data_IF_525908505336
#
_entry.id   IF_525908505336
#
_cell.length_a   1.000
_cell.length_b   1.000
_cell.length_c   1.000
_cell.angle_alpha   90.00
_cell.angle_beta   90.00
_cell.angle_gamma   90.00
#
_symmetry.space_group_name_H-M   'P 1'
#
loop_
_entity.id
_entity.type
_entity.pdbx_description
1 polymer ?
#
# COMPACT_ATOMS: atom_id res chain seq x y z
N UNK A 1 -3.53 -5.31 16.51
CA UNK A 1 -4.38 -6.79 16.63
C UNK A 1 -5.94 -6.58 16.29
N UNK A 2 -6.15 -6.44 15.29
CA UNK A 2 -7.28 -7.15 14.68
C UNK A 2 -8.24 -8.42 15.08
N UNK A 3 -8.37 -9.16 16.35
CA UNK A 3 -9.15 -9.95 16.95
C UNK A 3 -10.59 -9.96 15.87
N UNK A 4 -10.98 -9.46 15.70
CA UNK A 4 -12.45 -9.63 15.62
C UNK A 4 -12.81 -9.37 13.83
N UNK A 5 -12.93 -10.45 13.00
CA UNK A 5 -13.28 -10.46 11.98
C UNK A 5 -14.43 -9.87 11.74
N UNK A 6 -15.14 -9.77 12.48
CA UNK A 6 -16.72 -9.49 12.42
C UNK A 6 -16.24 -7.44 11.92
N UNK A 7 -15.54 -6.88 13.70
CA UNK A 7 -14.73 -5.46 13.44
C UNK A 7 -14.60 -5.15 12.34
N UNK A 8 -13.50 -5.76 11.35
CA UNK A 8 -13.03 -5.76 10.38
C UNK A 8 -13.85 -5.59 9.22
N UNK A 9 -14.68 -5.89 9.29
CA UNK A 9 -16.04 -6.13 7.88
C UNK A 9 -16.72 -5.23 8.27
N UNK A 10 -17.08 -4.99 9.71
CA UNK A 10 -17.54 -3.33 10.26
C UNK A 10 -17.46 -2.38 9.76
N UNK A 11 -15.71 -2.31 9.61
CA UNK A 11 -15.40 -0.84 9.64
C UNK A 11 -14.99 -0.74 8.01
N UNK A 12 -14.52 -1.86 7.06
CA UNK A 12 -14.71 -2.16 5.83
C UNK A 12 -16.04 -1.56 4.91
N UNK A 13 -17.19 -2.24 5.70
CA UNK A 13 -18.47 -1.18 5.16
C UNK A 13 -18.84 -0.12 5.64
N UNK A 14 -18.25 0.71 6.79
CA UNK A 14 -18.15 2.15 7.27
C UNK A 14 -16.90 2.61 6.18
N UNK A 15 -16.21 2.20 5.81
CA UNK A 15 -15.27 2.94 4.66
C UNK A 15 -15.86 2.96 3.58
N UNK A 16 -16.44 2.10 2.88
CA UNK A 16 -17.52 2.11 1.49
C UNK A 16 -18.21 3.14 1.45
N UNK A 17 -19.29 3.35 2.60
CA UNK A 17 -20.09 4.25 2.98
C UNK A 17 -19.79 5.44 2.81
N UNK A 18 -18.81 5.89 3.62
CA UNK A 18 -17.50 7.05 3.54
C UNK A 18 -17.00 7.23 2.20
N UNK A 19 -16.79 6.41 1.21
CA UNK A 19 -16.77 6.76 0.08
C UNK A 19 -15.06 6.22 -0.76
N UNK A 20 -14.73 4.62 -0.04
CA UNK A 20 -13.66 4.45 -0.04
C UNK A 20 -14.30 2.94 -1.49
N UNK A 21 -13.44 3.29 -2.31
CA UNK A 21 -13.02 2.43 -3.38
C UNK A 21 -12.84 1.34 -3.41
N UNK A 22 -12.21 0.72 -2.74
CA UNK A 22 -11.71 -0.69 -2.34
C UNK A 22 -11.18 -1.00 -0.80
N UNK A 23 -11.10 -2.19 -0.38
CA UNK A 23 -10.98 -2.09 0.87
C UNK A 23 -10.66 -3.90 1.15
N UNK A 24 -9.47 -4.18 1.41
CA UNK A 24 -8.57 -5.53 1.78
C UNK A 24 -8.67 -5.38 2.85
N UNK A 25 -8.43 -7.17 3.98
CA UNK A 25 -8.35 -7.51 5.33
C UNK A 25 -6.88 -8.10 4.65
N UNK A 26 -6.18 -8.09 4.59
CA UNK A 26 -4.49 -8.70 4.92
C UNK A 26 -4.51 -8.96 6.04
N UNK A 27 -4.73 -10.26 6.33
CA UNK A 27 -4.12 -10.79 7.91
C UNK A 27 -4.43 -9.91 9.39
N UNK A 28 -3.56 -9.47 9.76
CA UNK A 28 -3.57 -7.86 10.51
C UNK A 28 -4.11 -6.99 10.51
N UNK A 29 -4.59 -6.64 8.93
CA UNK A 29 -4.05 -5.03 8.36
C UNK A 29 -5.20 -5.04 7.62
N UNK A 30 -6.28 -3.51 7.90
CA UNK A 30 -7.16 -3.25 6.81
C UNK A 30 -6.37 -2.36 5.89
N UNK A 31 -6.74 -2.63 5.29
CA UNK A 31 -6.14 -1.27 3.80
C UNK A 31 -7.29 -0.87 3.14
N UNK A 32 -7.41 0.29 3.17
CA UNK A 32 -8.72 1.25 2.58
C UNK A 32 -8.22 2.04 1.71
N UNK A 33 -8.46 1.81 0.20
CA UNK A 33 -8.11 2.31 -0.66
C UNK A 33 -9.19 3.82 -1.55
N UNK A 34 -9.34 4.56 -1.68
CA UNK A 34 -9.87 5.82 -1.28
C UNK A 34 -9.57 6.67 -2.99
N UNK A 35 -10.07 7.20 -3.08
CA UNK A 35 -10.07 8.48 -4.04
C UNK A 35 -9.27 9.97 -3.02
N UNK A 36 -8.31 10.67 -3.42
CA UNK A 36 -7.30 11.27 -3.06
C UNK A 36 -8.67 12.88 -2.05
N UNK A 37 -9.63 12.84 -3.10
CA UNK A 37 -10.42 13.76 -2.64
C UNK A 37 -11.09 13.38 -1.09
N UNK A 38 -11.69 11.99 -1.25
CA UNK A 38 -12.60 11.27 0.36
C UNK A 38 -11.24 10.79 1.05
N UNK A 39 -10.01 10.54 0.79
CA UNK A 39 -9.00 10.64 2.09
C UNK A 39 -9.40 11.07 3.37
N UNK A 40 -9.07 12.74 3.46
CA UNK A 40 -9.84 12.79 5.07
C UNK A 40 -11.23 12.46 5.03
N UNK A 41 -12.08 12.40 4.44
CA UNK A 41 -13.23 12.07 4.99
C UNK A 41 -13.89 10.70 5.46
N UNK A 42 -13.19 9.52 5.04
CA UNK A 42 -13.26 8.18 5.29
C UNK A 42 -12.31 8.60 6.37
N UNK A 43 -11.29 9.00 6.38
CA UNK A 43 -9.96 9.03 7.77
C UNK A 43 -11.03 9.69 8.96
N UNK A 44 -11.75 10.54 8.43
CA UNK A 44 -12.29 11.56 9.57
C UNK A 44 -13.65 10.27 10.40
N UNK A 45 -14.38 9.41 9.62
CA UNK A 45 -15.31 9.04 9.96
C UNK A 45 -14.58 7.27 10.72
N UNK A 46 -13.37 7.03 10.44
CA UNK A 46 -13.07 6.02 11.07
C UNK A 46 -12.46 6.96 12.37
N UNK A 47 -11.41 7.37 12.62
CA UNK A 47 -11.28 8.17 13.97
C UNK A 47 -12.59 8.39 14.77
N UNK A 48 -13.82 8.77 14.20
CA UNK A 48 -15.28 9.10 15.01
C UNK A 48 -15.66 7.40 15.43
N UNK A 49 -15.55 6.26 14.94
CA UNK A 49 -16.03 5.26 15.51
C UNK A 49 -14.75 4.54 16.23
N UNK A 50 -13.94 5.39 16.77
CA UNK A 50 -13.08 5.09 18.01
C UNK A 50 -11.20 4.32 17.23
N UNK A 51 -11.68 3.77 16.00
CA UNK A 51 -10.24 3.89 15.25
C UNK A 51 -9.34 4.07 14.40
N UNK A 52 -8.31 5.36 15.16
CA UNK A 52 -7.81 5.95 14.18
C UNK A 52 -6.37 4.59 13.31
N UNK A 53 -6.78 5.30 11.73
CA UNK A 53 -5.68 4.55 11.25
C UNK A 53 -4.48 4.75 11.23
N UNK A 54 -3.45 3.62 11.36
CA UNK A 54 -2.44 3.83 11.74
C UNK A 54 -1.18 4.74 10.57
N UNK A 55 -2.04 4.27 9.44
CA UNK A 55 -1.27 5.44 7.84
C UNK A 55 -2.31 5.68 7.86
N UNK A 56 -2.23 7.62 7.02
CA UNK A 56 -3.24 7.69 5.83
C UNK A 56 -2.36 8.26 4.89
N UNK A 57 -1.87 7.75 3.46
CA UNK A 57 -1.05 8.55 2.94
C UNK A 57 -1.75 8.60 1.33
N UNK A 58 -1.27 9.39 0.72
CA UNK A 58 -1.93 9.37 -0.61
C UNK A 58 -0.36 8.75 -0.80
N UNK A 59 -0.66 7.57 -1.72
CA UNK A 59 0.48 6.34 -3.26
C UNK A 59 -0.18 6.42 -4.37
N UNK A 60 0.87 6.28 -4.67
CA UNK A 60 0.03 5.87 -6.57
C UNK A 60 0.33 4.19 -6.72
N UNK A 61 -1.30 4.00 -6.71
CA UNK A 61 -1.40 2.18 -6.87
C UNK A 61 -1.25 2.00 -8.22
N UNK A 62 -0.44 0.65 -8.88
CA UNK A 62 -0.47 0.71 -10.04
C UNK A 62 -2.00 -0.53 -10.68
N UNK A 63 -2.39 -0.28 -11.39
CA UNK A 63 -3.92 -0.78 -11.95
C UNK A 63 -3.09 -1.73 -12.59
N UNK A 64 -2.29 -2.08 -12.90
CA UNK A 64 -1.92 -3.49 -13.68
C UNK A 64 -0.33 -3.70 -13.43
N UNK A 65 0.10 -4.64 -13.13
CA UNK A 65 1.84 -4.54 -12.98
C UNK A 65 1.96 -5.65 -13.91
N UNK A 66 3.74 -5.59 -14.47
CA UNK A 66 4.29 -6.05 -14.92
C UNK A 66 5.65 -6.94 -14.18
N UNK A 67 5.02 -8.45 -14.34
CA UNK A 67 6.13 -9.58 -14.40
C UNK A 67 7.57 -8.74 -15.31
N UNK A 68 8.21 -8.91 -14.05
CA UNK A 68 9.69 -8.50 -14.67
C UNK A 68 11.01 -10.36 -14.56
N UNK A 69 11.79 -10.55 -15.70
CA UNK A 69 12.60 -11.56 -15.51
C UNK A 69 13.73 -11.21 -14.45
N UNK A 70 14.39 -11.99 -13.78
CA UNK A 70 15.29 -11.87 -12.65
C UNK A 70 16.07 -10.65 -13.00
N UNK A 71 16.98 -10.74 -14.20
CA UNK A 71 17.45 -9.41 -14.83
C UNK A 71 16.90 -8.32 -14.86
N UNK A 72 15.67 -8.02 -15.30
CA UNK A 72 15.07 -6.79 -15.22
C UNK A 72 14.89 -6.26 -14.10
N UNK A 73 14.19 -7.38 -13.18
CA UNK A 73 14.08 -7.00 -11.52
C UNK A 73 15.18 -6.51 -10.89
N UNK A 74 16.49 -7.17 -11.01
CA UNK A 74 17.88 -6.07 -10.75
C UNK A 74 18.12 -5.36 -11.09
N UNK A 75 17.92 -4.93 -12.60
CA UNK A 75 17.81 -3.81 -12.62
C UNK A 75 17.14 -2.55 -12.53
N UNK A 76 16.03 -2.75 -11.88
CA UNK A 76 14.92 -2.12 -11.97
C UNK A 76 15.12 -1.84 -10.03
N UNK A 77 15.31 -2.99 -9.10
CA UNK A 77 15.52 -2.77 -7.90
C UNK A 77 16.86 -1.60 -8.05
N UNK A 78 17.78 -1.79 -8.23
CA UNK A 78 19.14 -0.84 -8.62
C UNK A 78 18.60 0.57 -8.62
N UNK A 79 17.82 0.27 -9.66
CA UNK A 79 17.21 1.93 -10.18
C UNK A 79 16.59 2.48 -9.04
N UNK A 80 15.29 1.98 -8.49
CA UNK A 80 14.59 2.44 -7.12
C UNK A 80 15.63 2.76 -6.08
N UNK A 81 16.74 1.91 -6.25
CA UNK A 81 17.67 2.56 -4.87
C UNK A 81 18.51 3.55 -5.13
N UNK A 82 19.54 4.20 -6.04
CA UNK A 82 19.89 5.23 -6.96
C UNK A 82 18.52 6.33 -7.11
N UNK A 83 17.26 5.88 -6.69
CA UNK A 83 16.28 7.32 -7.34
C UNK A 83 16.10 7.31 -5.79
N UNK A 84 16.21 6.74 -4.84
CA UNK A 84 15.54 6.66 -3.49
C UNK A 84 16.93 7.40 -2.61
N UNK A 85 17.65 7.14 -2.71
CA UNK A 85 18.95 8.18 -2.62
C UNK A 85 19.25 9.68 -2.94
N UNK A 86 18.59 10.09 -3.87
CA UNK A 86 18.26 11.84 -4.12
C UNK A 86 17.73 12.13 -2.99
N UNK A 87 18.17 12.85 -2.68
CA UNK A 87 17.63 14.12 -1.81
C UNK A 87 16.58 14.69 -2.65
N UNK A 88 15.70 14.90 -3.16
CA UNK A 88 15.14 15.55 -4.29
C UNK A 88 14.19 14.44 -4.44
N UNK A 89 13.98 13.06 -4.35
CA UNK A 89 12.85 12.45 -4.54
C UNK A 89 12.31 12.22 -3.13
N UNK A 90 11.11 12.13 -3.04
CA UNK A 90 10.28 12.15 -1.74
C UNK A 90 9.48 10.76 -1.85
N UNK A 91 9.33 10.16 -2.77
CA UNK A 91 8.63 8.65 -3.07
C UNK A 91 8.85 8.40 -4.45
N UNK A 92 9.37 6.94 -4.78
CA UNK A 92 9.41 6.49 -5.84
C UNK A 92 8.01 5.20 -5.95
N UNK A 93 7.90 4.91 -7.21
CA UNK A 93 6.58 4.08 -7.43
C UNK A 93 7.07 3.58 -8.58
N UNK A 94 6.64 2.35 -8.62
CA UNK A 94 7.03 1.18 -9.92
C UNK A 94 5.63 0.35 -9.97
N UNK A 95 5.10 -0.22 -11.18
CA UNK A 95 3.97 -1.24 -11.45
C UNK A 95 4.98 -3.01 -11.69
N UNK A 96 6.30 -2.74 -11.63
CA UNK A 96 6.69 -3.97 -11.80
C UNK A 96 6.24 -4.88 -10.64
N UNK A 97 6.29 -6.30 -10.87
CA UNK A 97 6.05 -7.13 -10.07
C UNK A 97 7.22 -8.23 -10.17
N UNK A 98 8.08 -8.05 -8.97
CA UNK A 98 9.15 -8.45 -8.23
C UNK A 98 9.07 -10.35 -8.19
N UNK A 99 9.91 -10.91 -8.42
CA UNK A 99 9.69 -12.66 -8.25
C UNK A 99 10.55 -12.42 -6.86
N UNK A 100 9.86 -13.61 -6.02
CA UNK A 100 10.11 -13.29 -4.35
C UNK A 100 11.73 -14.13 -4.34
N UNK A 101 12.41 -14.60 -5.31
CA UNK A 101 13.75 -15.39 -5.36
C UNK A 101 14.81 -14.08 -5.62
N UNK A 102 14.58 -12.73 -6.70
CA UNK A 102 15.06 -11.94 -6.57
C UNK A 102 15.26 -10.45 -5.46
N UNK A 103 13.55 -10.66 -4.98
CA UNK A 103 13.94 -9.81 -3.98
C UNK A 103 14.78 -10.36 -2.29
N UNK A 104 14.67 -11.23 -2.38
CA UNK A 104 15.20 -11.72 -1.26
C UNK A 104 16.77 -12.11 -1.63
N UNK A 105 17.00 -12.02 -2.71
CA UNK A 105 18.75 -12.40 -3.06
C UNK A 105 18.98 -10.60 -3.27
N UNK A 106 18.25 -9.80 -3.29
CA UNK A 106 18.65 -8.22 -3.48
C UNK A 106 18.81 -8.12 -1.69
N UNK A 107 17.88 -8.14 -0.76
CA UNK A 107 18.07 -7.79 0.57
C UNK A 107 19.10 -8.46 1.33
N UNK A 108 19.52 -9.60 0.64
CA UNK A 108 20.87 -10.36 1.13
C UNK A 108 22.08 -9.86 0.90
N UNK A 109 21.91 -9.11 -0.01
CA UNK A 109 23.17 -8.46 -0.79
C UNK A 109 23.55 -6.77 -0.33
N UNK A 110 22.49 -6.29 0.23
CA UNK A 110 22.11 -4.60 0.74
C UNK A 110 22.21 -4.42 1.87
#
# INVERSE_FOLDING_TARGET
>A
EMKDEERGEELGLIAIDAGADDVKLEDEFLEIFTAVDQLQKVQKQLEGEGIPPEAAQISKVPKTTIALDDKQAEQTLRLLDVLEDLDDVQKAYTNADFPPEVLERYQAEA
#
